data_IF_263308591481
#
_entry.id   IF_263308591481
#
_cell.length_a   1.000
_cell.length_b   1.000
_cell.length_c   1.000
_cell.angle_alpha   90.00
_cell.angle_beta   90.00
_cell.angle_gamma   90.00
#
_symmetry.space_group_name_H-M   'P 1'
#
loop_
_entity.id
_entity.type
_entity.pdbx_description
1 polymer ?
#
# COMPACT_ATOMS: atom_id res chain seq x y z
N UNK A 1 -15.36 -4.09 -17.37
CA UNK A 1 -15.34 -3.96 -15.43
C UNK A 1 -13.95 -3.74 -14.77
N UNK A 2 -14.34 -2.75 -13.93
CA UNK A 2 -12.73 -2.52 -13.26
C UNK A 2 -12.67 -3.75 -12.04
N UNK A 3 -11.55 -4.10 -12.60
CA UNK A 3 -11.12 -5.73 -11.42
C UNK A 3 -10.46 -4.71 -10.38
N UNK A 4 -10.96 -4.29 -8.75
CA UNK A 4 -10.84 -4.57 -7.88
C UNK A 4 -9.85 -5.13 -7.42
N UNK A 5 -8.23 -5.53 -7.86
CA UNK A 5 -7.20 -6.61 -6.97
C UNK A 5 -7.28 -6.28 -5.98
N UNK A 6 -6.98 -6.77 -4.83
CA UNK A 6 -7.06 -7.30 -3.20
C UNK A 6 -5.77 -8.42 -3.16
N UNK A 7 -5.00 -8.02 -2.36
CA UNK A 7 -3.53 -8.54 -2.13
C UNK A 7 -3.50 -9.27 -0.68
N UNK A 8 -3.38 -10.30 0.04
CA UNK A 8 -3.08 -10.88 1.40
C UNK A 8 -1.52 -11.08 1.87
N UNK A 9 -1.30 -11.11 2.64
CA UNK A 9 -0.29 -11.61 3.20
C UNK A 9 -0.63 -13.02 4.26
N UNK A 10 0.05 -13.85 4.15
CA UNK A 10 -0.64 -15.21 4.73
C UNK A 10 1.01 -15.16 5.65
N UNK A 11 0.87 -15.87 6.50
CA UNK A 11 1.36 -16.98 7.74
C UNK A 11 1.91 -18.00 7.08
N UNK A 12 3.04 -18.66 7.85
CA UNK A 12 2.81 -20.19 7.02
C UNK A 12 1.68 -21.22 7.14
N UNK A 13 0.86 -21.13 8.14
CA UNK A 13 -0.24 -22.02 8.39
C UNK A 13 -1.50 -21.19 7.80
N UNK A 14 -1.54 -20.40 6.84
CA UNK A 14 -2.18 -19.97 5.56
C UNK A 14 -3.38 -18.62 6.51
N UNK A 15 -2.87 -18.31 7.81
CA UNK A 15 -3.56 -17.32 8.70
C UNK A 15 -3.36 -16.19 7.76
N UNK A 16 -4.52 -15.10 7.29
CA UNK A 16 -4.43 -13.69 6.39
C UNK A 16 -4.14 -12.72 7.88
N UNK A 17 -3.36 -12.03 7.69
CA UNK A 17 -2.89 -11.09 8.57
C UNK A 17 -2.56 -9.37 8.26
N UNK A 18 -2.75 -9.16 6.87
CA UNK A 18 -2.95 -8.10 5.94
C UNK A 18 -4.06 -8.21 4.75
N UNK A 19 -5.16 -7.61 4.54
CA UNK A 19 -5.69 -7.38 3.17
C UNK A 19 -4.99 -5.91 2.77
N UNK A 20 -4.50 -5.96 1.54
CA UNK A 20 -4.53 -4.46 0.45
C UNK A 20 -5.17 -4.57 -0.66
N UNK A 21 -6.59 -3.79 -0.33
CA UNK A 21 -7.71 -3.52 -1.43
C UNK A 21 -7.41 -2.10 -2.23
N UNK A 22 -8.21 -2.09 -3.34
CA UNK A 22 -8.30 -0.90 -4.08
C UNK A 22 -9.79 -0.40 -3.72
N UNK A 23 -10.60 0.45 -3.20
CA UNK A 23 -11.93 0.62 -3.10
C UNK A 23 -11.66 2.08 -4.36
N UNK A 24 -12.89 2.19 -5.18
CA UNK A 24 -13.48 3.15 -5.82
C UNK A 24 -14.17 4.35 -5.32
N UNK A 25 -13.80 5.57 -5.04
CA UNK A 25 -15.14 6.12 -4.77
C UNK A 25 -14.88 7.63 -5.58
N UNK A 26 -16.00 8.63 -5.36
CA UNK A 26 -16.59 9.71 -6.31
C UNK A 26 -15.24 10.80 -5.97
N UNK A 27 -14.11 10.62 -6.49
CA UNK A 27 -12.70 11.78 -6.90
C UNK A 27 -11.55 11.04 -6.63
N UNK A 28 -11.29 9.82 -6.62
CA UNK A 28 -10.20 8.76 -7.21
C UNK A 28 -9.98 7.24 -7.00
N UNK A 29 -8.90 6.64 -6.69
CA UNK A 29 -8.85 5.83 -6.45
C UNK A 29 -8.30 5.99 -4.85
N UNK A 30 -8.92 4.91 -4.04
CA UNK A 30 -7.77 4.93 -2.73
C UNK A 30 -7.81 3.49 -2.48
N UNK A 31 -6.41 3.22 -1.90
CA UNK A 31 -5.58 1.86 -1.57
C UNK A 31 -6.42 2.03 0.46
N UNK A 32 -6.96 0.65 0.74
CA UNK A 32 -6.96 0.42 2.58
C UNK A 32 -6.49 -0.86 2.60
N UNK A 33 -5.36 -1.05 3.50
CA UNK A 33 -4.59 -1.86 3.67
C UNK A 33 -5.23 -1.98 4.93
N UNK A 34 -6.07 -3.19 5.28
CA UNK A 34 -6.37 -4.04 6.77
C UNK A 34 -5.37 -5.02 6.97
N UNK A 35 -4.97 -4.23 8.55
CA UNK A 35 -4.24 -5.69 9.48
C UNK A 35 -4.44 -5.66 10.62
N UNK A 36 -4.33 -7.19 11.28
CA UNK A 36 -4.58 -6.95 12.64
C UNK A 36 -3.40 -6.46 13.43
N UNK A 37 -3.75 -5.47 13.74
CA UNK A 37 -2.94 -4.58 15.34
C UNK A 37 -2.77 -5.97 16.47
N UNK A 38 -1.39 -6.19 16.46
CA UNK A 38 -0.66 -7.33 17.63
C UNK A 38 -1.05 -6.55 19.19
N UNK A 39 -0.92 -5.35 19.32
CA UNK A 39 -0.68 -4.51 20.49
C UNK A 39 -2.43 -4.16 21.04
N UNK A 40 -3.14 -4.37 19.62
CA UNK A 40 -4.74 -3.72 20.29
C UNK A 40 -5.57 -4.76 20.44
N UNK A 41 -5.07 -6.30 19.46
CA UNK A 41 -5.97 -6.95 19.00
C UNK A 41 -6.82 -6.35 18.31
N UNK A 42 -7.15 -5.83 17.17
CA UNK A 42 -8.23 -4.93 16.70
C UNK A 42 -7.59 -4.89 14.96
N UNK A 43 -8.67 -5.42 13.85
CA UNK A 43 -8.68 -5.25 13.31
C UNK A 43 -8.25 -3.34 12.35
N UNK A 44 -7.52 -3.23 11.63
CA UNK A 44 -6.83 -1.67 12.16
C UNK A 44 -6.61 -0.97 10.43
N UNK A 45 -7.50 -0.37 9.96
CA UNK A 45 -7.22 0.29 8.46
C UNK A 45 -6.03 1.76 8.46
N UNK A 46 -5.23 1.19 7.60
CA UNK A 46 -4.37 2.31 6.82
C UNK A 46 -4.89 2.56 5.51
N UNK A 47 -5.22 4.21 5.14
CA UNK A 47 -5.69 4.52 4.43
C UNK A 47 -4.57 5.04 3.21
N UNK A 48 -4.24 4.63 2.34
CA UNK A 48 -3.32 5.30 1.02
C UNK A 48 -4.34 6.25 0.60
N UNK A 49 -4.26 7.66 0.71
CA UNK A 49 -4.78 8.90 -0.24
C UNK A 49 -3.85 9.30 -0.94
N UNK A 50 -4.02 9.87 -2.21
CA UNK A 50 -3.22 10.29 -2.87
C UNK A 50 -2.72 9.62 -4.69
N UNK A 51 -1.77 10.36 -5.12
CA UNK A 51 -1.75 9.46 -6.47
C UNK A 51 -0.86 9.19 -6.76
N UNK A 52 -0.81 7.45 -6.65
CA UNK A 52 0.57 6.77 -6.51
C UNK A 52 1.04 7.17 -8.10
N UNK A 53 0.27 6.59 -8.70
CA UNK A 53 0.83 7.45 -10.42
C UNK A 53 1.84 8.66 -10.38
N UNK A 54 1.70 9.32 -9.84
CA UNK A 54 2.85 11.01 -9.66
C UNK A 54 3.51 10.19 -8.43
N UNK A 55 4.14 9.25 -7.84
CA UNK A 55 4.37 8.97 -6.50
C UNK A 55 4.52 9.76 -5.61
N UNK A 56 3.46 10.21 -5.13
CA UNK A 56 2.99 11.19 -4.01
C UNK A 56 1.85 11.20 -3.53
N UNK A 57 2.06 9.58 -2.60
CA UNK A 57 1.03 9.39 -1.68
C UNK A 57 1.29 9.67 -0.40
N UNK A 58 0.20 9.41 0.51
CA UNK A 58 0.31 9.52 2.07
C UNK A 58 -0.46 8.29 2.25
N UNK A 59 0.43 7.70 3.54
CA UNK A 59 -0.44 6.69 3.97
C UNK A 59 -1.33 6.98 5.61
N UNK A 60 -2.31 7.01 5.98
CA UNK A 60 -3.12 7.38 7.02
C UNK A 60 -3.26 6.30 8.18
N UNK A 61 -3.05 6.34 9.12
CA UNK A 61 -3.97 5.99 10.19
C UNK A 61 -4.87 6.74 10.51
N UNK A 62 -6.46 6.56 10.49
CA UNK A 62 -7.85 7.58 10.85
C UNK A 62 -7.27 9.05 10.22
N UNK A 63 -6.58 9.66 11.11
CA UNK A 63 -6.48 11.33 10.71
C UNK A 63 -4.84 11.17 11.29
N UNK A 64 -3.73 9.98 11.82
CA UNK A 64 -2.31 10.37 11.77
C UNK A 64 -1.63 9.94 10.49
N UNK A 65 -0.92 11.11 9.96
CA UNK A 65 0.14 10.19 9.05
C UNK A 65 0.81 9.68 9.61
N UNK A 66 0.99 8.39 8.58
CA UNK A 66 1.96 6.89 8.93
C UNK A 66 3.27 7.29 8.36
N UNK A 67 2.67 7.55 7.01
CA UNK A 67 4.12 6.99 5.77
C UNK A 67 3.86 7.81 4.94
N UNK A 68 4.62 8.60 4.34
CA UNK A 68 4.46 9.73 3.09
C UNK A 68 5.44 9.17 1.90
N UNK A 69 4.76 9.10 0.79
CA UNK A 69 6.02 8.41 -0.67
C UNK A 69 5.76 9.67 -0.97
N UNK A 70 7.16 9.99 -1.38
CA UNK A 70 7.64 11.29 -2.56
C UNK A 70 8.50 10.53 -3.66
N UNK A 71 8.01 11.34 -5.28
CA UNK A 71 9.31 11.28 -5.66
C UNK A 71 10.60 12.07 -5.92
N UNK A 72 11.90 11.61 -5.85
CA UNK A 72 12.87 11.99 -5.97
C UNK A 72 13.29 12.08 -8.02
N UNK A 73 13.44 13.10 -8.33
CA UNK A 73 13.92 13.67 -9.66
C UNK A 73 15.40 13.69 -9.48
N UNK A 74 15.80 12.25 -9.89
CA UNK A 74 16.55 12.05 -10.36
C UNK A 74 17.23 12.69 -11.94
N UNK A 75 17.97 13.50 -12.12
CA UNK A 75 18.58 14.28 -13.19
C UNK A 75 18.98 13.73 -14.09
N UNK A 76 19.66 12.31 -13.62
CA UNK A 76 20.53 11.55 -14.23
C UNK A 76 20.66 10.38 -14.46
N UNK A 77 19.96 9.01 -14.23
CA UNK A 77 19.49 7.68 -14.07
C UNK A 77 18.22 7.69 -14.53
N UNK A 78 18.15 6.52 -15.29
CA UNK A 78 16.83 6.00 -16.22
C UNK A 78 16.13 5.20 -14.95
N UNK A 79 16.20 5.40 -13.21
CA UNK A 79 16.06 4.51 -12.56
C UNK A 79 15.06 5.12 -11.54
N UNK A 80 13.74 4.76 -11.76
CA UNK A 80 12.48 5.14 -11.42
C UNK A 80 12.77 4.80 -9.86
N UNK A 81 13.25 5.96 -9.44
CA UNK A 81 13.42 5.32 -7.71
C UNK A 81 12.34 6.61 -7.25
N UNK A 82 11.74 6.40 -5.84
CA UNK A 82 11.06 6.53 -4.61
C UNK A 82 11.31 6.67 -3.85
N UNK A 83 11.24 7.27 -2.73
CA UNK A 83 11.58 7.52 -1.26
C UNK A 83 10.32 7.57 -0.55
N UNK A 84 10.44 6.94 0.85
CA UNK A 84 8.94 6.55 1.73
C UNK A 84 9.50 6.65 2.90
N UNK A 85 9.34 7.98 3.63
CA UNK A 85 9.59 8.99 4.67
C UNK A 85 8.37 8.34 6.13
N UNK A 86 8.56 7.09 6.56
CA UNK A 86 8.14 6.30 7.48
C UNK A 86 8.02 7.45 9.34
N UNK A 87 7.25 7.78 10.00
CA UNK A 87 7.44 7.94 11.17
C UNK A 87 7.97 7.05 12.57
N UNK A 88 8.07 7.36 13.18
CA UNK A 88 8.65 6.42 14.57
C UNK A 88 7.75 5.69 15.11
N UNK A 89 7.75 4.30 15.38
CA UNK A 89 6.70 3.10 15.92
C UNK A 89 6.15 2.91 14.62
N UNK A 90 6.69 3.09 13.22
CA UNK A 90 5.67 2.21 12.69
C UNK A 90 6.33 1.11 11.86
N UNK A 91 5.51 -0.02 11.72
CA UNK A 91 6.29 -1.26 11.11
C UNK A 91 7.33 -1.40 9.57
N UNK A 92 8.44 -0.94 9.36
CA UNK A 92 8.43 -0.89 7.84
C UNK A 92 8.27 -1.84 7.05
N UNK A 93 8.15 -3.42 7.51
CA UNK A 93 8.03 -4.47 7.04
C UNK A 93 6.33 -3.72 6.40
N UNK A 94 5.90 -3.61 6.96
CA UNK A 94 4.06 -3.32 6.77
C UNK A 94 3.65 -2.35 5.48
N UNK A 95 4.86 -1.66 5.92
CA UNK A 95 4.63 -0.04 4.97
C UNK A 95 5.35 -0.67 3.56
N UNK A 96 6.46 -1.45 3.80
CA UNK A 96 7.10 -1.86 1.87
C UNK A 96 5.90 -3.14 1.76
N UNK A 97 5.18 -3.90 2.41
CA UNK A 97 4.40 -4.81 1.43
C UNK A 97 3.35 -4.14 1.27
N UNK A 98 2.71 -2.92 1.48
CA UNK A 98 1.63 -1.84 0.80
C UNK A 98 2.82 -1.22 -0.31
N UNK A 99 3.90 -0.80 -0.31
CA UNK A 99 4.26 -0.60 -1.52
C UNK A 99 4.67 -1.45 -2.58
N UNK A 100 4.56 -2.66 -1.84
CA UNK A 100 4.94 -3.80 -3.36
C UNK A 100 3.55 -3.93 -3.52
N UNK A 101 2.73 -4.19 -2.99
CA UNK A 101 0.87 -4.20 -3.48
C UNK A 101 0.65 -3.01 -4.43
N UNK A 102 1.32 -1.72 -4.02
CA UNK A 102 1.41 -0.85 -5.04
C UNK A 102 1.80 -0.45 -6.41
N UNK A 103 3.05 -1.07 -6.36
CA UNK A 103 4.18 -1.52 -7.43
C UNK A 103 3.70 -2.59 -8.58
N UNK A 104 3.04 -3.57 -7.90
CA UNK A 104 2.57 -5.26 -8.35
C UNK A 104 1.31 -4.42 -9.26
N UNK A 105 -0.01 -3.66 -8.46
CA UNK A 105 -0.78 -2.95 -9.39
C UNK A 105 -0.47 -2.24 -10.30
N UNK A 106 0.46 -1.19 -10.40
CA UNK A 106 1.08 -0.31 -11.22
C UNK A 106 1.67 -1.16 -12.58
N UNK A 107 1.88 -2.57 -12.27
CA UNK A 107 2.87 -2.95 -13.71
C UNK A 107 1.62 -3.85 -13.52
N UNK A 108 0.83 -4.61 -13.05
CA UNK A 108 -0.50 -5.24 -12.93
C UNK A 108 -1.71 -4.73 -13.98
N UNK A 109 -1.27 -3.32 -14.23
CA UNK A 109 -2.38 -3.01 -15.46
C UNK A 109 -2.27 -3.57 -16.62
N UNK A 110 -2.10 -4.55 -17.15
CA UNK A 110 -1.92 -5.11 -17.92
C UNK A 110 -2.12 -6.89 -18.05
N UNK A 111 -2.85 -7.06 -16.50
CA UNK A 111 -3.35 -8.36 -16.54
C UNK A 111 -4.07 -8.66 -15.19
N UNK A 112 -5.10 -9.63 -14.88
CA UNK A 112 -6.07 -9.64 -13.84
C UNK A 112 -5.84 -10.90 -13.12
N UNK A 113 -5.26 -10.36 -11.78
CA UNK A 113 -5.35 -12.09 -11.09
C UNK A 113 -4.82 -11.16 -9.61
N UNK A 114 -5.45 -12.13 -8.42
CA UNK A 114 -4.97 -11.51 -6.97
C UNK A 114 -3.96 -12.05 -6.85
N UNK A 115 -2.99 -11.36 -6.13
CA UNK A 115 -1.65 -12.27 -5.66
C UNK A 115 -1.57 -11.78 -4.02
N UNK A 116 -0.69 -13.01 -3.79
CA UNK A 116 -0.12 -13.01 -2.20
C UNK A 116 1.22 -12.44 -2.64
N UNK A 117 1.01 -11.98 -1.50
CA UNK A 117 2.35 -10.60 -1.16
C UNK A 117 3.07 -11.43 0.27
N UNK A 118 3.45 -12.31 0.20
CA UNK A 118 4.40 -13.21 1.46
C UNK A 118 3.40 -12.87 2.72
#
# INVERSE_FOLDING_TARGET
MAVTKTFYAQDPNGTEFLEVRSKWHFGGTKMVATFLNTSTCKRTELVVKGDWFNRNATITLGNVVVAQISRKKSLFSAQQSYFVTVVPNVDLSLVAAICISLDEKDKDERSSTNAVIV
#
